data_IF_461545521099
#
_entry.id   IF_461545521099
#
_cell.length_a   1.000
_cell.length_b   1.000
_cell.length_c   1.000
_cell.angle_alpha   90.00
_cell.angle_beta   90.00
_cell.angle_gamma   90.00
#
_symmetry.space_group_name_H-M   'P 1'
#
loop_
_entity.id
_entity.type
_entity.pdbx_description
1 polymer ?
#
# COMPACT_ATOMS: atom_id res chain seq x y z
N UNK A 1 -1.87 -18.56 11.62
CA UNK A 1 -2.61 -17.58 11.76
C UNK A 1 -2.01 -17.00 10.83
N UNK A 2 -3.25 -16.89 9.64
CA UNK A 2 -3.00 -16.22 8.10
C UNK A 2 -2.58 -14.18 8.56
N UNK A 3 -2.23 -13.79 8.20
CA UNK A 3 -1.50 -12.62 8.28
C UNK A 3 -2.32 -11.52 6.82
N UNK A 4 -2.78 -10.21 7.02
CA UNK A 4 -3.41 -9.50 6.04
C UNK A 4 -2.87 -8.52 5.73
N UNK A 5 -2.78 -7.62 4.92
CA UNK A 5 -1.59 -6.39 4.77
C UNK A 5 -3.31 -5.26 3.95
N UNK A 6 -2.94 -4.70 4.61
CA UNK A 6 -4.07 -3.41 4.17
C UNK A 6 -3.32 -2.09 3.74
N UNK A 7 -4.04 -2.09 2.18
CA UNK A 7 -3.15 -0.61 1.28
C UNK A 7 -3.74 0.25 1.48
N UNK A 8 -3.60 1.38 1.39
CA UNK A 8 -3.83 2.72 1.54
C UNK A 8 -5.36 3.03 1.13
N UNK A 9 -6.04 2.02 -0.29
CA UNK A 9 -7.34 2.06 -1.00
C UNK A 9 -7.89 1.54 -0.09
N UNK A 10 -7.99 0.69 0.86
CA UNK A 10 -8.75 0.16 1.82
C UNK A 10 -8.87 0.79 3.44
N UNK A 11 -8.11 1.94 3.50
CA UNK A 11 -8.43 2.69 4.41
C UNK A 11 -9.38 3.74 3.84
N UNK A 12 -9.07 4.42 2.64
CA UNK A 12 -10.09 5.33 1.61
C UNK A 12 -11.40 5.04 1.46
N UNK A 13 -11.42 3.38 2.03
CA UNK A 13 -12.68 2.81 1.62
C UNK A 13 -13.67 2.79 2.59
N UNK A 14 -12.92 2.77 3.55
CA UNK A 14 -13.67 2.88 4.73
C UNK A 14 -14.53 4.51 5.29
N UNK A 15 -12.97 5.48 4.93
CA UNK A 15 -13.34 6.55 5.62
C UNK A 15 -14.37 7.31 4.29
N UNK A 16 -14.63 6.74 3.25
CA UNK A 16 -16.05 7.14 2.09
C UNK A 16 -17.05 6.50 2.40
N UNK A 17 -17.24 5.48 3.64
CA UNK A 17 -18.17 4.95 3.49
C UNK A 17 -18.58 3.72 2.05
N UNK A 18 -17.47 3.12 1.03
CA UNK A 18 -17.87 2.47 0.00
C UNK A 18 -18.11 1.02 -0.02
N UNK A 19 -18.38 0.44 -1.19
CA UNK A 19 -19.35 -0.90 -0.68
C UNK A 19 -18.14 -1.75 0.22
N UNK A 20 -16.76 -1.76 0.22
CA UNK A 20 -16.01 -2.44 0.32
C UNK A 20 -15.29 -2.16 1.88
N UNK A 21 -16.11 -0.85 2.60
CA UNK A 21 -15.68 -0.55 3.95
C UNK A 21 -15.95 -1.50 4.99
N UNK A 22 -17.17 -2.16 4.54
CA UNK A 22 -17.83 -3.55 5.48
C UNK A 22 -16.49 -4.99 5.42
N UNK A 23 -16.33 -5.02 4.36
CA UNK A 23 -15.21 -6.17 4.34
C UNK A 23 -13.83 -5.85 4.81
N UNK A 24 -13.80 -4.71 4.62
CA UNK A 24 -12.49 -4.20 5.80
C UNK A 24 -12.60 -4.28 6.77
N UNK A 25 -13.68 -3.68 7.41
CA UNK A 25 -14.40 -4.12 8.90
C UNK A 25 -14.34 -5.33 9.63
N UNK A 26 -15.03 -6.52 8.72
CA UNK A 26 -14.63 -7.52 9.13
C UNK A 26 -13.41 -8.54 9.17
N UNK A 27 -12.58 -7.74 8.37
CA UNK A 27 -11.23 -8.39 8.55
C UNK A 27 -10.67 -7.95 9.93
N UNK A 28 -10.81 -6.67 10.52
CA UNK A 28 -10.11 -5.67 11.19
C UNK A 28 -11.21 -6.52 12.85
N UNK A 29 -12.61 -7.18 12.87
CA UNK A 29 -12.97 -7.82 13.53
C UNK A 29 -12.80 -9.45 13.90
N UNK A 30 -12.22 -10.28 13.02
CA UNK A 30 -11.73 -11.00 12.93
C UNK A 30 -9.61 -10.77 13.42
N UNK A 31 -9.21 -10.27 13.36
CA UNK A 31 -8.22 -9.49 14.79
C UNK A 31 -8.38 -9.77 15.66
N UNK A 32 -10.03 -8.64 16.26
CA UNK A 32 -10.30 -8.46 17.45
C UNK A 32 -10.24 -9.99 18.18
N UNK A 33 -10.98 -11.09 17.15
CA UNK A 33 -11.21 -12.83 17.42
C UNK A 33 -9.74 -13.66 17.52
N UNK A 34 -8.93 -12.93 17.89
CA UNK A 34 -7.92 -13.80 17.46
C UNK A 34 -7.57 -14.45 16.26
N UNK A 35 -8.21 -14.48 14.79
CA UNK A 35 -8.39 -15.32 13.86
C UNK A 35 -7.63 -15.15 12.48
N UNK A 36 -7.00 -13.48 12.47
CA UNK A 36 -6.19 -13.32 11.55
C UNK A 36 -5.47 -12.49 12.26
N UNK A 37 -4.39 -12.01 11.67
CA UNK A 37 -3.72 -10.99 11.64
C UNK A 37 -3.57 -9.75 11.08
N UNK A 38 -4.03 -8.47 10.66
CA UNK A 38 -4.44 -7.69 10.15
C UNK A 38 -3.41 -6.37 10.38
N UNK A 39 -2.95 -5.91 9.49
CA UNK A 39 -1.45 -4.99 9.41
C UNK A 39 -2.30 -3.60 7.96
N UNK A 40 -1.45 -2.69 8.68
CA UNK A 40 -1.79 -1.71 7.97
C UNK A 40 -0.22 -0.92 7.32
N UNK A 41 -0.17 -0.75 6.28
CA UNK A 41 1.09 -0.15 5.74
C UNK A 41 0.59 1.42 5.35
N UNK A 42 2.01 2.02 6.06
CA UNK A 42 2.25 3.45 6.34
C UNK A 42 2.37 4.47 5.34
N UNK A 43 1.49 5.09 4.28
CA UNK A 43 2.75 5.69 2.82
C UNK A 43 1.32 7.17 2.99
N UNK A 44 2.44 7.90 2.64
CA UNK A 44 2.24 9.22 2.41
C UNK A 44 1.00 9.53 1.65
N UNK A 45 0.67 8.15 0.87
CA UNK A 45 -0.85 8.66 -0.57
C UNK A 45 -1.65 8.96 0.65
N UNK A 46 -1.72 8.22 2.06
CA UNK A 46 -3.26 8.59 2.88
C UNK A 46 -2.97 9.88 3.28
N UNK A 47 -2.18 10.59 3.16
CA UNK A 47 -2.29 12.04 3.74
C UNK A 47 -2.04 12.76 2.74
N UNK A 48 -2.38 12.53 1.78
CA UNK A 48 -2.62 13.91 0.36
C UNK A 48 -3.76 14.75 0.70
N UNK A 49 -3.42 15.70 1.47
CA UNK A 49 -4.98 16.99 1.45
C UNK A 49 -5.53 17.47 0.12
N UNK A 50 -6.49 17.97 -0.05
CA UNK A 50 -6.67 18.48 -1.18
C UNK A 50 -6.60 19.95 -1.21
N UNK A 51 -5.62 20.31 -0.40
CA UNK A 51 -5.39 21.43 -0.37
C UNK A 51 -3.10 21.42 -0.90
N UNK A 52 -2.50 20.43 -1.04
CA UNK A 52 -1.17 20.22 -1.11
C UNK A 52 -0.38 20.43 0.02
N UNK A 53 -0.93 20.76 1.31
CA UNK A 53 -0.28 20.89 2.63
C UNK A 53 0.45 19.12 2.60
N UNK A 54 1.60 18.72 2.63
CA UNK A 54 2.25 17.52 3.08
C UNK A 54 1.82 17.80 4.58
N UNK A 55 1.21 16.32 5.29
CA UNK A 55 1.59 16.15 6.64
C UNK A 55 2.60 15.54 7.02
N UNK A 56 3.47 16.56 7.39
CA UNK A 56 5.08 16.16 8.14
C UNK A 56 5.19 15.03 9.64
N UNK A 57 4.04 14.60 9.90
CA UNK A 57 4.15 13.68 10.69
C UNK A 57 3.12 12.53 10.80
N UNK A 58 3.63 11.62 11.05
CA UNK A 58 3.27 10.14 11.53
C UNK A 58 1.80 9.90 12.21
N UNK A 59 2.16 11.21 13.38
CA UNK A 59 0.94 11.29 14.31
C UNK A 59 -0.26 11.90 13.79
N UNK A 60 -0.59 12.46 12.04
CA UNK A 60 -1.19 12.62 11.67
C UNK A 60 -2.61 11.26 10.96
N UNK A 61 -1.70 10.50 10.21
CA UNK A 61 -1.83 9.24 9.82
C UNK A 61 -2.64 8.40 11.36
N UNK A 62 -1.93 8.63 12.43
CA UNK A 62 -2.37 7.77 13.30
C UNK A 62 -3.74 8.43 14.29
N UNK A 63 -3.70 9.39 14.04
CA UNK A 63 -4.48 10.00 14.60
C UNK A 63 -5.94 9.86 13.44
N UNK A 64 -5.99 9.59 12.10
CA UNK A 64 -7.08 9.58 11.49
C UNK A 64 -7.40 7.83 11.46
N UNK A 65 -6.29 6.77 11.45
CA UNK A 65 -6.87 5.49 11.65
C UNK A 65 -7.65 5.12 12.73
N UNK A 66 -7.47 6.17 13.93
CA UNK A 66 -7.93 5.97 15.09
C UNK A 66 -9.36 6.34 15.04
N UNK A 67 -9.91 7.58 14.48
CA UNK A 67 -11.06 7.75 14.01
C UNK A 67 -11.57 6.95 13.11
N UNK A 68 -11.36 6.41 12.35
CA UNK A 68 -11.92 5.06 11.75
C UNK A 68 -11.83 3.47 12.43
N UNK A 69 -11.77 3.26 13.27
CA UNK A 69 -11.93 2.33 14.15
C UNK A 69 -10.92 1.51 14.09
N UNK A 70 -9.51 1.92 12.99
CA UNK A 70 -8.40 0.69 12.77
C UNK A 70 -7.47 1.22 13.60
N UNK A 71 -7.70 1.57 14.47
CA UNK A 71 -6.46 1.85 16.01
C UNK A 71 -5.63 0.95 16.19
N UNK A 72 -6.39 -0.14 16.40
CA UNK A 72 -5.80 -1.48 16.76
C UNK A 72 -4.93 -2.34 16.08
N UNK A 73 -4.73 -1.80 14.39
CA UNK A 73 -4.56 -2.78 13.57
C UNK A 73 -2.50 -1.74 13.99
N UNK A 74 -1.55 -2.93 13.63
CA UNK A 74 -0.18 -2.23 13.14
C UNK A 74 0.40 -1.97 12.09
N UNK A 75 0.44 -1.01 12.30
CA UNK A 75 0.82 -0.11 11.16
C UNK A 75 2.46 -0.24 11.05
N UNK A 76 2.84 -1.35 9.84
CA UNK A 76 3.94 -1.16 8.71
C UNK A 76 4.74 -0.04 8.86
N UNK A 77 5.64 0.45 8.82
CA UNK A 77 6.68 1.41 8.52
C UNK A 77 7.50 0.44 7.09
N UNK A 78 7.28 1.60 5.82
CA UNK A 78 7.79 0.94 5.09
C UNK A 78 9.56 1.31 4.87
N UNK A 79 10.14 0.92 3.76
CA UNK A 79 11.73 1.66 3.95
C UNK A 79 11.71 2.95 3.55
N UNK A 80 12.58 3.78 4.04
CA UNK A 80 12.63 5.20 3.89
C UNK A 80 12.34 5.64 2.01
N UNK A 81 12.00 6.66 1.91
CA UNK A 81 11.63 6.98 0.33
C UNK A 81 11.63 8.55 0.17
N UNK A 82 12.36 9.17 0.10
CA UNK A 82 11.81 10.65 0.13
C UNK A 82 10.69 10.71 -0.71
N UNK A 83 9.55 12.18 0.04
CA UNK A 83 8.61 12.55 -0.06
C UNK A 83 7.79 11.79 -0.45
N UNK A 84 8.25 10.04 0.02
CA UNK A 84 6.87 9.18 0.03
C UNK A 84 6.65 8.28 1.52
N UNK A 85 7.40 8.66 2.26
CA UNK A 85 7.33 8.09 3.95
C UNK A 85 7.29 9.07 4.75
N UNK A 86 6.74 8.95 5.49
CA UNK A 86 7.28 9.98 7.27
C UNK A 86 8.45 9.73 7.55
N UNK A 87 9.54 10.41 8.11
CA UNK A 87 10.27 10.49 8.11
C UNK A 87 10.59 9.62 9.74
N UNK A 88 9.93 9.87 10.66
CA UNK A 88 9.72 9.58 12.22
C UNK A 88 9.07 8.23 11.60
N UNK A 89 8.56 7.81 11.01
CA UNK A 89 8.38 6.40 10.77
C UNK A 89 8.53 5.62 8.91
N UNK A 90 9.20 5.16 9.07
CA UNK A 90 10.29 4.48 8.22
C UNK A 90 11.37 3.47 8.71
N UNK A 91 11.75 2.58 8.06
CA UNK A 91 13.17 1.61 8.32
C UNK A 91 14.23 2.49 6.98
N UNK A 92 15.29 1.71 7.50
CA UNK A 92 16.59 1.92 6.77
C UNK A 92 15.88 0.60 5.79
N UNK A 93 16.55 1.18 4.24
CA UNK A 93 16.78 0.48 3.06
C UNK A 93 17.90 -0.48 3.78
N UNK A 94 17.65 -1.95 3.29
CA UNK A 94 18.34 -2.91 3.07
C UNK A 94 19.46 -2.91 1.82
N UNK A 95 20.25 -3.88 1.81
CA UNK A 95 20.94 -4.11 0.93
C UNK A 95 20.40 -4.11 -0.43
N UNK A 96 19.42 -5.20 -0.71
CA UNK A 96 18.73 -5.50 -1.85
C UNK A 96 17.29 -5.27 -2.05
N UNK A 97 17.15 -3.88 -0.93
CA UNK A 97 15.83 -2.84 -0.61
C UNK A 97 15.06 -2.63 -2.15
N UNK A 98 16.30 -1.62 -2.67
CA UNK A 98 16.17 -1.18 -4.28
C UNK A 98 16.30 -2.08 -5.39
N UNK A 99 16.77 -2.78 -5.80
CA UNK A 99 16.52 -3.68 -6.88
C UNK A 99 15.01 -4.31 -6.83
N UNK A 100 15.07 -4.80 -5.56
CA UNK A 100 13.30 -5.43 -5.41
C UNK A 100 12.45 -5.01 -5.69
N UNK A 101 12.36 -3.92 -4.94
CA UNK A 101 11.31 -2.28 -5.86
C UNK A 101 11.83 -1.96 -7.02
N UNK A 102 12.83 -2.13 -8.21
CA UNK A 102 12.38 -2.38 -9.65
C UNK A 102 12.41 -3.09 -10.05
N UNK A 103 12.08 -4.71 -9.22
CA UNK A 103 11.82 -5.65 -10.11
C UNK A 103 9.99 -5.75 -9.89
N UNK A 104 9.58 -5.13 -8.71
CA UNK A 104 8.22 -5.09 -8.59
C UNK A 104 7.67 -3.69 -9.35
N UNK A 105 8.63 -2.99 -9.48
CA UNK A 105 8.14 -1.93 -10.35
C UNK A 105 8.13 -2.60 -11.95
N UNK A 106 8.67 -2.95 -12.36
CA UNK A 106 9.23 -3.97 -14.16
C UNK A 106 7.68 -4.39 -14.18
N UNK A 107 7.15 -5.62 -12.99
CA UNK A 107 5.81 -5.95 -13.52
C UNK A 107 4.44 -5.06 -13.44
N UNK A 108 4.83 -4.12 -12.33
CA UNK A 108 3.54 -3.05 -12.30
C UNK A 108 3.51 -1.98 -13.22
N UNK A 109 4.35 -1.59 -13.58
CA UNK A 109 4.51 -1.01 -14.58
C UNK A 109 5.15 -0.65 -15.71
N UNK A 110 5.55 -1.72 -16.78
CA UNK A 110 6.64 -2.22 -17.06
C UNK A 110 6.66 -1.24 -18.62
N UNK A 111 6.00 0.19 -18.56
CA UNK A 111 6.50 0.91 -19.88
C UNK A 111 6.76 2.09 -19.47
N UNK A 112 6.90 2.39 -17.88
CA UNK A 112 6.92 3.88 -17.33
C UNK A 112 8.36 3.39 -16.82
N UNK A 113 9.13 4.80 -16.51
CA UNK A 113 10.55 4.62 -16.01
C UNK A 113 10.51 4.87 -14.48
N UNK A 114 11.69 4.25 -14.26
CA UNK A 114 11.32 4.09 -12.27
C UNK A 114 12.03 5.12 -11.67
N UNK A 115 13.08 5.73 -12.50
CA UNK A 115 13.76 6.94 -11.95
C UNK A 115 13.13 7.98 -11.84
N UNK A 116 13.35 9.11 -10.97
CA UNK A 116 12.55 10.31 -11.23
C UNK A 116 12.89 11.34 -12.33
N UNK A 117 14.18 11.57 -13.33
CA UNK A 117 14.67 11.94 -13.90
C UNK A 117 13.62 11.52 -14.92
N UNK A 118 13.92 10.10 -15.38
CA UNK A 118 13.35 9.57 -16.63
C UNK A 118 12.03 9.79 -17.03
N UNK A 119 11.29 10.06 -15.83
CA UNK A 119 10.08 9.95 -15.48
C UNK A 119 9.19 11.08 -15.53
N UNK A 120 10.02 12.19 -15.07
CA UNK A 120 9.88 13.95 -14.94
C UNK A 120 11.04 14.28 -15.72
N UNK A 121 11.18 14.70 -17.40
CA UNK A 121 12.41 15.59 -17.44
C UNK A 121 12.47 16.59 -17.40
N UNK A 122 13.39 17.31 -17.16
CA UNK A 122 13.45 18.91 -16.90
C UNK A 122 13.21 19.91 -17.88
N UNK A 123 12.84 19.18 -18.99
CA UNK A 123 12.66 20.10 -20.26
C UNK A 123 10.86 20.03 -20.25
N UNK A 124 10.09 19.54 -19.28
CA UNK A 124 8.37 19.62 -19.46
C UNK A 124 7.59 20.84 -18.73
N UNK A 125 7.13 21.72 -19.32
CA UNK A 125 6.39 22.86 -18.95
C UNK A 125 5.41 22.36 -17.21
N UNK A 126 5.66 23.43 -17.06
CA UNK A 126 4.69 23.34 -14.89
C UNK A 126 3.76 22.37 -15.70
N UNK A 127 2.70 22.43 -16.44
CA UNK A 127 1.48 21.63 -16.18
C UNK A 127 1.77 20.19 -16.50
N UNK A 128 2.90 19.61 -17.76
CA UNK A 128 2.89 18.53 -17.93
C UNK A 128 4.09 17.62 -16.83
N UNK A 129 4.92 18.81 -16.35
CA UNK A 129 5.42 18.27 -15.11
C UNK A 129 4.78 17.95 -13.64
N UNK A 130 3.77 18.62 -13.55
CA UNK A 130 3.07 18.08 -12.28
C UNK A 130 2.14 16.69 -12.73
N UNK A 131 1.44 16.57 -13.97
CA UNK A 131 0.91 15.61 -13.97
C UNK A 131 1.86 14.25 -13.97
N UNK A 132 3.15 14.51 -14.63
CA UNK A 132 4.50 13.52 -14.61
C UNK A 132 4.90 13.11 -13.28
N UNK A 133 4.98 14.51 -12.28
CA UNK A 133 5.50 14.07 -10.86
C UNK A 133 4.19 13.09 -9.96
N UNK A 134 2.81 13.72 -10.45
CA UNK A 134 1.87 12.83 -9.96
C UNK A 134 1.59 11.61 -9.84
N UNK A 135 1.77 11.19 -11.19
CA UNK A 135 2.04 9.68 -12.07
C UNK A 135 3.20 9.05 -11.80
N UNK A 136 5.00 9.58 -11.39
CA UNK A 136 5.64 8.92 -10.90
C UNK A 136 5.37 8.49 -9.37
N UNK A 137 4.85 9.77 -8.61
CA UNK A 137 4.65 9.44 -7.10
C UNK A 137 3.74 8.14 -7.03
N UNK A 138 2.80 8.44 -7.93
CA UNK A 138 1.38 7.19 -7.52
C UNK A 138 2.20 6.01 -7.43
N UNK A 139 3.04 5.37 -8.57
CA UNK A 139 3.66 4.00 -9.16
C UNK A 139 4.70 4.15 -8.54
N UNK A 140 5.27 4.65 -7.59
CA UNK A 140 6.29 4.35 -6.63
C UNK A 140 5.72 4.02 -4.98
N UNK A 141 4.45 4.97 -4.86
CA UNK A 141 3.88 4.75 -3.88
C UNK A 141 3.16 3.21 -3.67
N UNK A 142 2.77 2.68 -4.85
CA UNK A 142 1.81 1.63 -5.28
C UNK A 142 3.46 0.35 -4.73
N UNK A 143 4.59 0.56 -5.68
CA UNK A 143 5.65 -0.08 -5.43
C UNK A 143 6.13 -0.51 -3.78
N UNK A 144 6.27 1.07 -2.99
CA UNK A 144 6.27 0.85 -1.81
C UNK A 144 5.25 -0.16 -1.14
N UNK A 145 4.40 0.04 -1.36
CA UNK A 145 2.84 -0.16 -0.66
C UNK A 145 3.29 -2.13 -0.42
N UNK A 146 3.31 -2.67 -1.93
CA UNK A 146 3.78 -3.89 -2.05
C UNK A 146 4.98 -4.33 -1.73
N UNK A 147 6.03 -3.69 -1.87
CA UNK A 147 7.67 -4.42 -0.80
C UNK A 147 7.35 -4.35 0.28
N UNK A 148 6.52 -3.46 1.10
CA UNK A 148 6.53 -2.92 2.46
C UNK A 148 5.55 -4.44 3.21
N UNK A 149 4.53 -4.86 2.43
CA UNK A 149 3.77 -6.38 3.12
C UNK A 149 4.50 -7.49 2.63
N UNK A 150 5.63 -7.93 1.70
CA UNK A 150 6.38 -8.56 1.23
C UNK A 150 7.46 -8.45 2.45
N UNK A 151 8.08 -7.35 2.68
CA UNK A 151 9.26 -7.51 3.80
C UNK A 151 8.54 -8.27 5.37
N UNK A 152 7.01 -7.50 5.46
CA UNK A 152 6.64 -7.87 6.55
C UNK A 152 6.10 -9.61 6.42
N UNK A 153 6.15 -10.25 5.33
CA UNK A 153 6.12 -11.61 4.96
C UNK A 153 4.68 -12.19 5.10
N UNK A 154 3.82 -10.83 5.16
CA UNK A 154 2.32 -11.75 5.49
C UNK A 154 1.67 -12.25 4.32
N UNK A 155 1.17 -12.89 4.12
CA UNK A 155 -0.14 -14.18 3.55
C UNK A 155 -0.88 -13.52 2.55
N UNK A 156 -1.32 -12.75 2.76
CA UNK A 156 -2.37 -11.60 1.90
C UNK A 156 -2.54 -10.37 1.51
N UNK A 157 -1.83 -10.09 0.69
CA UNK A 157 -2.15 -8.77 0.20
C UNK A 157 -3.48 -7.85 -0.26
N UNK A 158 -3.96 -7.09 0.24
CA UNK A 158 -5.89 -6.72 0.52
C UNK A 158 -5.43 -5.16 -0.57
N UNK A 159 -5.85 -5.48 -1.60
CA UNK A 159 -6.31 -4.22 -2.47
C UNK A 159 -7.52 -3.96 -3.37
N UNK A 160 -8.10 -2.96 -3.50
CA UNK A 160 -9.08 -2.82 -4.70
C UNK A 160 -8.62 -2.32 -5.77
N UNK A 161 -6.94 -2.04 -6.11
CA UNK A 161 -6.61 -1.47 -7.18
C UNK A 161 -6.35 -2.92 -8.37
N UNK A 162 -7.14 -2.35 -9.53
CA UNK A 162 -7.19 -3.27 -10.59
C UNK A 162 -5.35 -3.31 -11.00
N UNK A 163 -4.63 -2.58 -10.71
CA UNK A 163 -3.07 -2.61 -10.95
C UNK A 163 -2.79 -4.21 -10.68
N UNK A 164 -3.07 -4.53 -9.86
CA UNK A 164 -2.86 -5.67 -8.89
C UNK A 164 -3.57 -6.67 -9.50
N UNK A 165 -4.44 -6.72 -9.54
CA UNK A 165 -5.28 -7.77 -9.32
C UNK A 165 -5.21 -8.46 -11.36
N UNK A 166 -4.63 -7.65 -12.41
CA UNK A 166 -4.53 -8.05 -13.23
C UNK A 166 -3.93 -9.80 -13.66
N UNK A 167 -4.52 -10.35 -13.97
CA UNK A 167 -4.18 -11.52 -14.24
C UNK A 167 -2.87 -12.22 -15.18
N UNK A 168 -2.76 -11.04 -15.84
CA UNK A 168 -0.68 -11.05 -16.43
C UNK A 168 0.28 -10.70 -15.32
N UNK A 169 -0.47 -10.50 -14.91
CA UNK A 169 0.59 -9.37 -13.37
C UNK A 169 0.55 -10.34 -11.93
N UNK A 170 -0.70 -10.95 -11.49
CA UNK A 170 -0.70 -11.63 -10.29
C UNK A 170 0.36 -13.11 -9.97
N UNK A 171 0.74 -13.99 -11.07
CA UNK A 171 1.43 -14.42 -11.05
C UNK A 171 3.00 -14.18 -10.80
N UNK A 172 3.87 -13.09 -11.67
CA UNK A 172 4.56 -12.40 -11.32
C UNK A 172 5.28 -11.97 -10.11
N UNK A 173 3.94 -11.49 -9.67
CA UNK A 173 4.06 -10.52 -8.36
C UNK A 173 4.06 -12.09 -7.27
N UNK A 174 3.44 -12.76 -7.14
CA UNK A 174 3.48 -14.03 -6.20
C UNK A 174 4.91 -14.61 -6.34
N UNK A 175 5.78 -14.58 -7.51
CA UNK A 175 7.07 -15.52 -7.91
C UNK A 175 7.90 -14.12 -6.78
N UNK A 176 7.67 -12.89 -6.36
CA UNK A 176 8.49 -12.12 -6.18
C UNK A 176 7.87 -11.32 -4.71
N UNK A 177 7.15 -12.82 -4.01
CA UNK A 177 6.62 -12.97 -2.54
C UNK A 177 5.38 -12.32 -2.23
N UNK A 178 5.13 -11.69 -3.15
CA UNK A 178 3.60 -10.89 -3.00
C UNK A 178 2.63 -12.24 -2.15
N UNK A 179 2.64 -13.53 -2.44
CA UNK A 179 1.86 -14.59 -2.07
C UNK A 179 0.24 -14.91 -3.02
N UNK A 180 -1.09 -13.88 -1.77
CA UNK A 180 -2.13 -13.86 -2.19
C UNK A 180 -2.54 -12.37 -2.52
N UNK A 181 -3.08 -12.01 -3.92
CA UNK A 181 -3.44 -10.22 -4.18
C UNK A 181 -5.52 -10.97 -4.13
N UNK A 182 -5.45 -10.07 -3.06
CA UNK A 182 -7.42 -10.49 -2.92
C UNK A 182 -8.20 -8.94 -2.76
N UNK A 183 -9.00 -8.71 -3.39
CA UNK A 183 -9.77 -8.09 -2.97
C UNK A 183 -10.46 -7.76 -0.99
N UNK A 184 -10.92 -6.66 -0.97
CA UNK A 184 -11.33 -6.77 0.33
C UNK A 184 -12.45 -7.94 0.99
N UNK A 185 -13.73 -7.89 0.23
CA UNK A 185 -14.85 -9.04 -0.27
C UNK A 185 -13.73 -10.63 0.05
N UNK A 186 -13.01 -10.82 -1.00
CA UNK A 186 -12.27 -12.17 -0.84
C UNK A 186 -11.22 -12.46 0.43
N UNK A 187 -10.60 -11.36 0.83
CA UNK A 187 -10.00 -11.85 1.83
C UNK A 187 -10.87 -12.19 3.20
N UNK A 188 -11.98 -11.13 3.49
CA UNK A 188 -12.96 -11.73 4.51
C UNK A 188 -13.54 -12.98 4.23
N UNK A 189 -13.56 -13.58 3.29
CA UNK A 189 -14.49 -14.41 2.61
C UNK A 189 -13.08 -16.02 3.06
N UNK A 190 -11.91 -15.50 2.69
CA UNK A 190 -10.73 -16.79 2.97
C UNK A 190 -10.65 -16.57 4.02
N UNK A 191 -10.50 -15.48 4.95
CA UNK A 191 -10.26 -15.32 6.04
C UNK A 191 -11.19 -16.37 7.36
N UNK A 192 -12.31 -16.41 6.91
CA UNK A 192 -13.38 -17.39 7.44
C UNK A 192 -13.18 -18.63 7.58
N UNK A 193 -13.21 -18.91 5.66
CA UNK A 193 -13.07 -20.43 5.38
C UNK A 193 -11.67 -21.18 6.27
N UNK A 194 -10.40 -20.42 6.26
CA UNK A 194 -8.97 -20.59 6.94
C UNK A 194 -9.33 -20.73 8.54
N UNK A 195 -9.75 -20.33 9.33
CA UNK A 195 -10.43 -20.24 10.63
C UNK A 195 -11.15 -21.35 11.30
N UNK A 196 -11.97 -21.78 10.28
CA UNK A 196 -12.98 -22.66 10.64
C UNK A 196 -12.46 -24.68 10.41
#
# INVERSE_FOLDING_TARGET
>A
MLSFTLDTNCLIAVEEERPEAEAVRELVAQQGASRATVRLVATMAAENQRDGTVLDSFSHFQRRINGLGLGVLEILAPVAACDLTYLDWCVLAHDEAEAEAIKLHEVLFPTSPFGYLDAVPENLGDEARQLAERKWRNQQLDVLVLHTHIMAKADVFVTNDKNFLKQSKRPRLAELGARLILIPLDAAAYAVAESS
#
